data_IF_263650482318
#
_entry.id   IF_263650482318
#
_cell.length_a   1.000
_cell.length_b   1.000
_cell.length_c   1.000
_cell.angle_alpha   90.00
_cell.angle_beta   90.00
_cell.angle_gamma   90.00
#
_symmetry.space_group_name_H-M   'P 1'
#
loop_
_entity.id
_entity.type
_entity.pdbx_description
1 polymer ?
#
# COMPACT_ATOMS: atom_id res chain seq x y z
N UNK A 1 -28.09 -22.23 -7.79
CA UNK A 1 -27.98 -21.48 -7.20
C UNK A 1 -27.43 -21.52 -5.83
N UNK A 2 -26.73 -22.88 -5.60
CA UNK A 2 -25.82 -23.18 -4.41
C UNK A 2 -24.29 -23.77 -4.70
N UNK A 3 -24.40 -23.42 -5.27
CA UNK A 3 -22.73 -23.94 -6.31
C UNK A 3 -21.40 -22.21 -5.99
N UNK A 4 -22.19 -21.16 -6.34
CA UNK A 4 -21.56 -19.59 -5.85
C UNK A 4 -21.23 -19.47 -4.91
N UNK A 5 -22.08 -19.26 -3.79
CA UNK A 5 -22.05 -19.40 -2.36
C UNK A 5 -20.61 -20.08 -1.84
N UNK A 6 -20.08 -21.37 -2.19
CA UNK A 6 -19.39 -22.18 -1.66
C UNK A 6 -18.06 -21.89 -2.12
N UNK A 7 -17.69 -21.28 -3.19
CA UNK A 7 -16.57 -20.99 -4.06
C UNK A 7 -16.07 -19.95 -3.05
N UNK A 8 -17.05 -18.78 -2.65
CA UNK A 8 -16.48 -17.39 -2.63
C UNK A 8 -16.04 -17.82 -0.59
N UNK A 9 -16.53 -18.46 -0.10
CA UNK A 9 -16.27 -18.98 0.97
C UNK A 9 -15.48 -19.83 1.26
N UNK A 10 -15.07 -20.92 0.63
CA UNK A 10 -13.70 -21.69 0.00
C UNK A 10 -12.59 -20.91 -0.21
N UNK A 11 -12.43 -19.91 -0.77
CA UNK A 11 -11.50 -19.13 -1.46
C UNK A 11 -11.03 -18.01 -0.25
N UNK A 12 -12.43 -17.21 0.56
CA UNK A 12 -11.48 -16.90 1.88
C UNK A 12 -11.49 -17.17 2.75
N UNK A 13 -11.64 -18.14 3.09
CA UNK A 13 -11.17 -20.11 4.02
C UNK A 13 -9.62 -20.08 3.66
N UNK A 14 -9.47 -20.24 2.19
CA UNK A 14 -7.86 -20.58 2.20
C UNK A 14 -6.63 -19.54 1.76
N UNK A 15 -7.31 -18.35 2.27
CA UNK A 15 -6.46 -17.14 1.95
C UNK A 15 -6.43 -16.57 3.30
N UNK A 16 -7.94 -16.88 4.42
CA UNK A 16 -7.42 -16.55 6.20
C UNK A 16 -6.33 -17.29 6.76
N UNK A 17 -6.70 -19.28 5.76
CA UNK A 17 -6.05 -20.00 6.42
C UNK A 17 -4.38 -19.81 6.55
N UNK A 18 -4.17 -19.18 5.03
CA UNK A 18 -2.60 -18.96 5.01
C UNK A 18 -2.07 -17.53 5.37
N UNK A 19 -3.08 -16.52 5.99
CA UNK A 19 -2.17 -15.55 6.83
C UNK A 19 -2.07 -16.10 8.10
N UNK A 20 -2.58 -17.30 8.69
CA UNK A 20 -2.25 -17.76 9.87
C UNK A 20 -1.29 -18.68 9.94
N UNK A 21 -1.00 -18.92 9.00
CA UNK A 21 0.56 -20.15 8.60
C UNK A 21 1.54 -19.49 8.43
N UNK A 22 1.54 -18.06 8.04
CA UNK A 22 2.85 -17.15 7.32
C UNK A 22 4.07 -17.37 8.81
N UNK A 23 4.94 -17.97 8.92
CA UNK A 23 6.11 -18.58 9.78
C UNK A 23 6.71 -16.95 9.85
N UNK A 24 6.59 -16.22 9.35
CA UNK A 24 7.64 -14.75 9.06
C UNK A 24 6.78 -13.78 10.38
N UNK A 25 5.11 -14.21 10.50
CA UNK A 25 4.25 -13.45 11.30
C UNK A 25 4.53 -14.20 12.73
N UNK A 26 4.59 -15.14 12.78
CA UNK A 26 5.21 -16.01 14.01
C UNK A 26 6.52 -15.77 14.90
N UNK A 27 7.48 -15.47 13.99
CA UNK A 27 9.01 -15.49 14.16
C UNK A 27 9.06 -13.73 14.39
N UNK A 28 8.56 -12.49 13.72
CA UNK A 28 8.72 -11.43 14.29
C UNK A 28 7.98 -11.60 15.54
N UNK A 29 7.07 -11.89 15.76
CA UNK A 29 6.38 -12.22 17.13
C UNK A 29 6.99 -12.81 18.34
N UNK A 30 7.45 -13.76 18.12
CA UNK A 30 8.44 -14.45 18.97
C UNK A 30 9.65 -13.29 19.42
N UNK A 31 10.31 -12.51 18.26
CA UNK A 31 11.02 -12.47 18.47
C UNK A 31 11.07 -10.63 19.12
N UNK A 32 9.59 -9.98 18.75
CA UNK A 32 9.55 -9.13 19.21
C UNK A 32 8.89 -8.99 21.20
N UNK A 33 8.46 -10.34 21.50
CA UNK A 33 8.47 -11.11 23.00
C UNK A 33 9.50 -11.21 23.40
N UNK A 34 10.34 -11.91 23.00
CA UNK A 34 12.36 -12.29 23.59
C UNK A 34 12.40 -10.66 23.82
N UNK A 35 12.37 -9.67 22.96
CA UNK A 35 13.20 -8.10 23.02
C UNK A 35 12.18 -7.47 24.15
N UNK A 36 11.15 -7.98 24.90
CA UNK A 36 9.99 -7.45 25.33
C UNK A 36 10.97 -7.77 27.01
N UNK A 37 11.22 -9.72 27.20
CA UNK A 37 11.12 -9.83 28.16
C UNK A 37 12.87 -9.33 28.46
N UNK A 38 14.16 -9.28 27.26
CA UNK A 38 15.45 -8.60 27.90
C UNK A 38 15.09 -6.88 28.60
N UNK A 39 14.36 -6.40 27.82
CA UNK A 39 14.36 -4.88 28.59
C UNK A 39 13.87 -4.89 29.66
N UNK A 40 12.70 -5.81 29.94
CA UNK A 40 12.23 -5.69 31.40
C UNK A 40 13.36 -6.12 32.66
N UNK A 41 14.18 -7.15 31.83
CA UNK A 41 15.32 -7.61 32.87
C UNK A 41 16.35 -6.13 32.52
N UNK A 42 16.97 -5.35 32.14
CA UNK A 42 17.61 -4.64 31.58
C UNK A 42 17.12 -3.30 32.47
N UNK A 43 15.56 -3.19 32.90
CA UNK A 43 14.79 -1.93 33.56
C UNK A 43 15.23 -2.25 34.97
N UNK A 44 15.08 -3.70 35.13
CA UNK A 44 15.38 -4.02 36.72
C UNK A 44 16.86 -3.60 37.21
N UNK A 45 18.23 -3.95 36.35
CA UNK A 45 19.17 -4.18 36.93
C UNK A 45 19.50 -2.60 37.75
N UNK A 46 19.28 -1.27 36.98
CA UNK A 46 20.36 -0.20 37.50
C UNK A 46 19.75 -0.23 38.99
N UNK A 47 18.06 -0.36 39.55
CA UNK A 47 18.45 -0.48 41.27
C UNK A 47 19.34 -1.24 42.04
N UNK A 48 19.11 -2.95 41.58
CA UNK A 48 20.63 -3.49 42.17
C UNK A 48 22.10 -2.32 42.24
N UNK A 49 22.73 -2.14 40.80
CA UNK A 49 23.32 -1.37 40.57
C UNK A 49 23.67 -0.42 41.72
N UNK A 50 22.52 0.27 42.06
CA UNK A 50 22.78 1.62 42.52
C UNK A 50 23.05 0.90 44.50
N UNK A 51 21.92 -0.21 44.94
CA UNK A 51 22.01 -0.39 45.81
C UNK A 51 23.63 -1.21 46.84
N UNK A 52 24.07 -2.01 45.38
CA UNK A 52 25.29 -2.48 45.31
C UNK A 52 26.61 -1.15 45.81
N UNK A 53 26.32 0.04 44.79
CA UNK A 53 27.18 0.82 44.84
C UNK A 53 27.30 1.55 46.28
N UNK A 54 26.13 2.08 46.94
CA UNK A 54 25.74 2.64 47.88
C UNK A 54 26.17 1.85 49.39
N UNK A 55 26.04 0.52 49.06
CA UNK A 55 26.79 -0.39 49.96
C UNK A 55 28.37 -0.39 50.19
N UNK A 56 29.25 -0.31 48.59
CA UNK A 56 30.44 -0.44 48.50
C UNK A 56 30.36 0.75 49.79
N UNK A 57 30.18 2.40 49.15
CA UNK A 57 30.41 3.74 49.88
C UNK A 57 30.19 3.48 51.29
N UNK A 58 29.28 2.64 51.74
CA UNK A 58 29.16 2.69 52.87
C UNK A 58 29.61 1.71 54.10
N UNK A 59 30.17 0.78 53.74
CA UNK A 59 31.33 -0.19 53.93
C UNK A 59 32.89 0.39 53.59
N UNK A 60 33.04 1.94 52.82
CA UNK A 60 33.97 2.53 52.69
C UNK A 60 34.24 3.58 53.77
N UNK A 61 33.35 3.66 54.16
CA UNK A 61 33.11 4.86 55.22
C UNK A 61 33.00 4.42 56.58
N UNK A 62 32.79 3.27 56.86
CA UNK A 62 32.85 2.17 57.74
C UNK A 62 34.10 2.17 58.01
N UNK A 63 34.85 1.57 57.12
CA UNK A 63 36.64 1.15 57.37
C UNK A 63 37.33 2.85 57.20
N UNK A 64 37.21 3.64 57.19
CA UNK A 64 37.95 4.87 57.57
C UNK A 64 37.42 4.95 58.51
N UNK A 65 36.73 5.11 59.44
CA UNK A 65 35.67 5.40 60.65
C UNK A 65 36.53 4.75 61.59
N UNK A 66 36.84 3.69 61.09
CA UNK A 66 37.43 2.38 62.41
C UNK A 66 38.77 2.33 62.01
N UNK A 67 39.60 2.98 60.78
CA UNK A 67 41.07 3.88 60.90
C UNK A 67 41.25 4.59 61.90
N UNK A 68 40.38 5.89 61.73
CA UNK A 68 40.04 7.78 61.96
C UNK A 68 40.53 6.86 63.68
N UNK A 69 39.52 6.23 64.36
CA UNK A 69 39.24 5.60 65.49
C UNK A 69 40.27 4.68 66.12
N UNK A 70 41.24 4.17 65.44
CA UNK A 70 41.98 3.66 66.10
C UNK A 70 43.33 4.55 65.99
N UNK A 71 43.52 5.37 65.13
CA UNK A 71 44.39 6.78 65.27
C UNK A 71 44.19 7.62 66.69
N UNK A 72 43.18 7.78 66.83
CA UNK A 72 42.52 8.43 67.90
C UNK A 72 42.63 7.71 69.31
N UNK A 73 42.53 6.62 69.28
CA UNK A 73 43.00 5.86 70.40
C UNK A 73 44.03 5.58 70.85
N UNK A 74 45.51 5.60 69.95
CA UNK A 74 46.64 5.60 69.92
C UNK A 74 47.30 6.82 70.63
N UNK A 75 46.13 7.82 71.00
CA UNK A 75 46.73 8.86 71.64
C UNK A 75 46.41 8.98 73.05
N UNK A 76 45.62 7.46 73.18
CA UNK A 76 45.49 7.76 74.53
C UNK A 76 46.00 6.51 75.40
N UNK A 77 46.08 6.97 76.79
CA UNK A 77 47.13 6.20 77.82
C UNK A 77 46.07 4.45 77.96
N UNK A 78 45.81 3.91 77.38
CA UNK A 78 44.66 2.95 77.79
C UNK A 78 45.11 1.77 76.94
N UNK A 79 45.38 0.08 77.07
CA UNK A 79 45.91 -0.62 75.98
C UNK A 79 44.69 -1.04 75.11
N UNK A 80 45.47 -1.08 73.89
CA UNK A 80 45.12 -0.63 72.67
C UNK A 80 44.61 -2.36 72.55
N UNK A 81 43.54 -2.77 71.56
CA UNK A 81 43.70 -4.55 71.59
C UNK A 81 44.10 -4.55 69.89
N UNK A 82 45.23 -4.11 69.33
CA UNK A 82 45.32 -3.97 67.96
C UNK A 82 45.08 -5.18 67.38
N UNK A 83 45.07 -6.23 67.75
CA UNK A 83 44.63 -7.47 67.18
C UNK A 83 43.18 -7.77 66.82
N UNK A 84 42.50 -7.28 67.84
CA UNK A 84 41.21 -7.02 67.74
C UNK A 84 40.36 -6.15 66.03
N UNK A 85 41.65 -4.83 66.13
CA UNK A 85 40.84 -4.37 65.15
C UNK A 85 41.61 -3.89 63.78
N UNK A 86 42.69 -4.80 64.03
CA UNK A 86 43.33 -4.86 62.81
C UNK A 86 41.77 -6.15 62.06
N UNK A 87 41.30 -7.62 63.09
CA UNK A 87 40.87 -8.32 62.32
C UNK A 87 39.56 -7.81 62.16
N UNK A 88 39.07 -6.56 62.53
CA UNK A 88 37.53 -5.72 62.12
C UNK A 88 38.06 -5.23 61.26
N UNK A 89 39.17 -4.94 61.00
CA UNK A 89 39.24 -3.71 59.34
C UNK A 89 39.25 -4.94 58.41
N UNK A 90 40.52 -6.36 59.05
CA UNK A 90 40.38 -7.03 57.20
C UNK A 90 38.85 -7.78 57.02
N UNK A 91 38.44 -7.73 58.05
CA UNK A 91 36.38 -8.52 57.98
C UNK A 91 35.78 -7.04 57.36
N UNK A 92 36.21 -5.79 57.80
CA UNK A 92 35.49 -4.87 56.26
C UNK A 92 36.18 -5.49 54.61
N UNK A 93 37.48 -5.51 54.60
CA UNK A 93 38.00 -4.86 53.62
C UNK A 93 37.23 -6.32 52.67
N UNK A 94 37.12 -7.47 53.85
CA UNK A 94 36.86 -8.55 52.40
C UNK A 94 35.63 -8.73 51.86
N UNK A 95 34.00 -7.54 53.13
CA UNK A 95 33.07 -7.48 52.67
C UNK A 95 33.19 -6.51 51.37
N UNK A 96 34.26 -5.06 51.65
CA UNK A 96 34.04 -4.17 50.75
C UNK A 96 34.28 -4.85 49.42
N UNK A 97 35.75 -5.85 48.98
CA UNK A 97 35.85 -6.48 47.96
C UNK A 97 34.48 -7.36 47.57
N UNK A 98 33.98 -8.02 47.95
CA UNK A 98 32.51 -9.11 47.76
C UNK A 98 31.56 -7.98 47.68
N UNK A 99 31.53 -6.88 47.93
CA UNK A 99 30.18 -6.02 47.37
C UNK A 99 30.77 -5.03 45.67
N UNK A 100 32.14 -5.19 45.77
CA UNK A 100 32.76 -4.60 44.12
C UNK A 100 32.68 -5.63 43.47
N UNK A 101 32.80 -6.91 43.64
CA UNK A 101 32.70 -8.19 42.90
C UNK A 101 31.34 -7.41 42.48
N UNK A 102 30.34 -7.86 43.57
CA UNK A 102 29.05 -8.36 42.85
C UNK A 102 28.60 -6.50 42.32
N UNK A 103 28.69 -5.28 42.30
CA UNK A 103 28.75 -4.52 41.63
C UNK A 103 28.97 -4.70 40.07
N UNK A 104 30.38 -4.89 39.99
CA UNK A 104 31.38 -5.39 38.66
C UNK A 104 30.32 -6.60 37.52
N UNK A 105 30.12 -7.45 38.42
CA UNK A 105 29.12 -8.60 38.06
C UNK A 105 27.70 -8.03 37.60
N UNK A 106 27.11 -6.83 38.09
CA UNK A 106 25.99 -6.25 38.15
C UNK A 106 26.03 -5.21 36.90
N UNK A 107 27.18 -4.97 36.45
CA UNK A 107 27.55 -4.26 35.50
C UNK A 107 27.79 -4.87 34.15
N UNK A 108 28.72 -5.80 34.22
CA UNK A 108 28.56 -7.16 33.20
C UNK A 108 27.77 -7.51 32.60
N UNK A 109 26.76 -8.20 33.36
CA UNK A 109 25.54 -8.29 33.14
C UNK A 109 24.65 -7.73 32.24
N UNK A 110 24.68 -6.10 32.93
CA UNK A 110 24.17 -5.35 32.16
C UNK A 110 24.34 -4.74 31.03
N UNK A 111 25.75 -4.91 30.76
CA UNK A 111 26.57 -4.48 29.40
C UNK A 111 26.41 -5.74 28.38
N UNK A 112 25.99 -6.80 28.92
CA UNK A 112 25.91 -8.21 27.47
C UNK A 112 24.58 -8.58 27.20
N UNK A 113 23.65 -8.00 28.48
CA UNK A 113 22.09 -7.81 28.01
C UNK A 113 21.73 -6.58 26.49
N UNK A 114 22.08 -5.35 27.26
CA UNK A 114 22.46 -4.52 26.41
C UNK A 114 22.82 -4.94 24.76
N UNK A 115 24.25 -5.63 24.61
CA UNK A 115 24.55 -6.64 23.49
C UNK A 115 23.50 -7.14 22.73
N UNK A 116 22.61 -7.98 23.74
CA UNK A 116 21.87 -8.93 23.37
C UNK A 116 20.38 -8.30 22.91
N UNK A 117 20.28 -7.78 23.37
CA UNK A 117 19.42 -6.36 22.47
C UNK A 117 19.66 -5.81 21.00
N UNK A 118 20.82 -5.48 21.16
CA UNK A 118 20.97 -4.97 19.96
C UNK A 118 21.34 -5.86 18.65
N UNK A 119 21.82 -7.23 18.97
CA UNK A 119 21.35 -8.41 17.84
C UNK A 119 20.45 -8.99 17.80
N UNK A 120 19.02 -8.56 19.20
CA UNK A 120 17.65 -8.62 18.98
C UNK A 120 17.25 -7.71 17.57
N UNK A 121 17.75 -6.84 17.49
CA UNK A 121 16.83 -5.79 17.52
C UNK A 121 17.36 -5.32 15.26
N UNK A 122 18.72 -6.25 15.56
CA UNK A 122 18.92 -6.73 14.00
C UNK A 122 17.83 -7.36 13.54
N UNK A 123 17.58 -8.73 14.42
CA UNK A 123 17.06 -9.52 13.88
C UNK A 123 15.69 -8.86 13.57
N UNK A 124 15.11 -8.25 14.47
CA UNK A 124 13.69 -8.05 14.21
C UNK A 124 13.60 -6.95 13.07
N UNK A 125 14.86 -6.54 12.66
CA UNK A 125 14.71 -5.52 11.24
C UNK A 125 14.74 -5.91 10.29
N UNK A 126 15.39 -6.90 9.89
CA UNK A 126 15.80 -7.75 8.76
C UNK A 126 14.19 -8.70 8.84
N UNK A 127 13.59 -9.42 9.79
CA UNK A 127 12.30 -9.57 9.56
C UNK A 127 11.36 -8.81 9.83
N UNK A 128 11.18 -7.63 10.37
CA UNK A 128 10.40 -6.88 9.49
C UNK A 128 10.24 -6.79 7.96
N UNK A 129 11.22 -6.93 7.33
CA UNK A 129 10.96 -6.44 5.85
C UNK A 129 10.84 -8.02 5.30
N UNK A 130 10.75 -8.99 5.59
CA UNK A 130 10.53 -10.67 5.73
C UNK A 130 8.72 -10.05 5.26
N UNK A 131 8.47 -9.95 6.34
CA UNK A 131 6.87 -10.19 7.13
C UNK A 131 6.33 -8.64 5.98
N UNK A 132 7.03 -7.46 5.54
CA UNK A 132 6.75 -6.25 4.70
C UNK A 132 6.63 -7.06 3.07
N UNK A 133 7.39 -7.89 2.97
CA UNK A 133 7.24 -8.60 1.28
C UNK A 133 5.94 -9.95 1.60
N UNK A 134 6.17 -10.57 2.44
CA UNK A 134 4.95 -11.70 2.70
C UNK A 134 3.71 -10.90 2.83
N UNK A 135 3.78 -9.81 3.84
CA UNK A 135 2.14 -9.03 3.73
C UNK A 135 1.64 -8.78 2.48
N UNK A 136 3.06 -7.85 1.43
CA UNK A 136 2.27 -7.20 0.13
C UNK A 136 2.11 -8.67 -0.78
N UNK A 137 2.52 -9.96 -0.67
CA UNK A 137 2.18 -11.00 -1.41
C UNK A 137 0.90 -11.59 -1.21
N UNK A 138 0.74 -12.09 0.24
CA UNK A 138 -0.89 -11.98 0.69
C UNK A 138 -1.94 -10.78 -0.06
N UNK A 139 -1.47 -9.79 0.60
CA UNK A 139 -2.64 -8.49 -0.04
C UNK A 139 -2.39 -8.86 -1.59
N UNK A 140 -1.65 -9.11 -3.01
CA UNK A 140 -1.77 -9.49 -3.72
C UNK A 140 -2.51 -10.68 -4.40
N UNK A 141 -2.36 -11.46 -3.48
CA UNK A 141 -3.45 -12.63 -3.48
C UNK A 141 -4.94 -12.60 -3.40
N UNK A 142 -5.29 -11.95 -2.37
CA UNK A 142 -6.38 -11.14 -1.56
C UNK A 142 -7.33 -10.49 -2.95
N UNK A 143 -6.20 -9.27 -3.30
CA UNK A 143 -7.07 -8.50 -4.31
C UNK A 143 -7.25 -9.15 -5.41
N UNK A 144 -6.23 -10.21 -5.79
CA UNK A 144 -6.46 -11.24 -7.41
C UNK A 144 -7.69 -12.28 -6.92
N UNK A 145 -7.77 -12.57 -5.39
CA UNK A 145 -9.85 -12.89 -5.66
C UNK A 145 -10.66 -12.44 -5.61
N UNK A 146 -10.66 -11.32 -5.25
CA UNK A 146 -11.84 -10.56 -5.10
C UNK A 146 -11.57 -9.91 -6.24
N UNK A 147 -10.74 -9.67 -7.18
CA UNK A 147 -10.78 -9.25 -8.52
C UNK A 147 -11.74 -10.11 -9.43
N UNK A 148 -11.47 -11.53 -9.08
CA UNK A 148 -11.90 -12.67 -9.79
C UNK A 148 -13.69 -12.54 -9.23
N UNK A 149 -13.70 -12.55 -7.89
CA UNK A 149 -14.98 -12.68 -7.48
C UNK A 149 -15.94 -11.26 -8.05
N UNK A 150 -15.24 -10.23 -8.51
CA UNK A 150 -15.90 -8.89 -8.91
C UNK A 150 -16.00 -9.39 -10.30
N UNK A 151 -15.24 -9.94 -11.76
CA UNK A 151 -15.25 -10.07 -12.53
C UNK A 151 -16.89 -11.49 -12.81
N UNK A 152 -16.68 -11.88 -12.03
CA UNK A 152 -18.31 -13.26 -11.93
C UNK A 152 -19.19 -12.44 -11.57
N UNK A 153 -19.31 -11.30 -10.83
CA UNK A 153 -19.86 -10.53 -10.19
C UNK A 153 -21.11 -9.68 -11.06
N UNK A 154 -20.23 -9.06 -11.98
CA UNK A 154 -20.02 -8.30 -12.97
C UNK A 154 -20.84 -8.34 -14.47
N UNK A 155 -20.78 -10.20 -14.54
CA UNK A 155 -21.19 -10.42 -15.59
C UNK A 155 -22.80 -9.75 -16.23
N UNK A 156 -23.60 -10.09 -15.35
CA UNK A 156 -25.20 -9.67 -15.21
C UNK A 156 -25.17 -7.98 -15.67
N UNK A 157 -24.40 -6.68 -14.64
CA UNK A 157 -24.46 -6.03 -15.04
C UNK A 157 -23.33 -5.62 -16.78
N UNK A 158 -22.79 -6.10 -17.25
CA UNK A 158 -22.09 -6.19 -18.37
C UNK A 158 -23.04 -6.24 -19.49
N UNK A 159 -24.23 -7.21 -19.56
CA UNK A 159 -25.16 -7.19 -20.40
C UNK A 159 -26.31 -5.95 -20.00
N UNK A 160 -26.55 -5.35 -19.12
CA UNK A 160 -27.50 -3.98 -19.01
C UNK A 160 -26.93 -2.82 -19.08
N UNK A 161 -25.13 -3.08 -19.24
CA UNK A 161 -24.71 -1.74 -19.49
C UNK A 161 -24.37 -2.00 -21.05
N UNK A 162 -23.76 -2.74 -21.93
CA UNK A 162 -24.09 -3.17 -23.07
C UNK A 162 -25.69 -2.84 -23.84
N UNK A 163 -27.11 -3.07 -23.49
CA UNK A 163 -27.97 -2.70 -23.98
C UNK A 163 -28.12 -0.92 -23.77
N UNK A 164 -27.62 -0.19 -22.87
CA UNK A 164 -27.39 1.36 -22.49
C UNK A 164 -26.70 1.73 -23.59
N UNK A 165 -25.80 0.86 -24.00
CA UNK A 165 -24.60 1.43 -24.78
C UNK A 165 -25.40 1.47 -26.47
N UNK A 166 -25.97 0.06 -26.44
CA UNK A 166 -26.52 -0.28 -27.91
C UNK A 166 -27.74 0.73 -27.87
N UNK A 167 -28.61 1.39 -26.82
CA UNK A 167 -29.66 2.08 -27.19
C UNK A 167 -29.11 3.72 -27.52
N UNK A 168 -28.08 4.65 -26.78
CA UNK A 168 -27.17 5.64 -26.57
C UNK A 168 -26.90 5.72 -28.47
N UNK A 169 -26.10 4.14 -29.16
CA UNK A 169 -25.94 4.64 -30.71
C UNK A 169 -27.58 4.90 -32.06
N UNK A 170 -28.34 4.39 -31.55
CA UNK A 170 -29.80 4.83 -32.47
C UNK A 170 -30.25 6.01 -31.72
N UNK A 171 -29.99 5.97 -30.57
CA UNK A 171 -30.42 7.39 -30.13
C UNK A 171 -29.88 8.17 -29.11
N UNK A 172 -28.69 9.53 -29.60
CA UNK A 172 -28.16 9.80 -28.85
C UNK A 172 -29.12 10.98 -27.64
N UNK A 173 -28.85 10.25 -26.48
CA UNK A 173 -29.47 10.91 -24.87
C UNK A 173 -28.64 11.33 -24.05
N UNK A 174 -28.42 12.70 -23.86
CA UNK A 174 -27.13 12.94 -23.26
C UNK A 174 -27.23 12.39 -21.82
N UNK A 175 -28.18 12.32 -21.33
CA UNK A 175 -27.89 12.01 -19.72
C UNK A 175 -27.49 10.18 -19.68
N UNK A 176 -27.59 9.22 -20.94
CA UNK A 176 -27.05 8.27 -20.65
C UNK A 176 -25.22 8.49 -21.03
N UNK A 177 -24.99 9.38 -22.16
CA UNK A 177 -23.79 9.57 -22.29
C UNK A 177 -22.98 9.90 -20.40
N UNK A 178 -23.62 11.12 -20.12
CA UNK A 178 -23.10 11.23 -18.89
C UNK A 178 -22.73 9.88 -17.72
N UNK A 179 -24.20 9.41 -17.94
CA UNK A 179 -24.08 8.29 -17.26
C UNK A 179 -22.51 7.23 -17.43
N UNK A 180 -22.57 6.97 -18.70
CA UNK A 180 -21.66 6.14 -19.51
C UNK A 180 -20.03 6.56 -18.91
N UNK A 181 -19.73 7.82 -18.46
CA UNK A 181 -18.57 8.54 -18.46
C UNK A 181 -18.49 8.46 -17.01
N UNK A 182 -19.50 8.31 -16.76
CA UNK A 182 -19.61 8.28 -15.04
C UNK A 182 -19.52 6.89 -14.29
N UNK A 183 -19.74 5.70 -14.99
CA UNK A 183 -20.18 4.35 -14.83
C UNK A 183 -18.39 3.99 -15.23
N UNK A 184 -17.81 4.01 -14.87
CA UNK A 184 -16.42 3.43 -15.55
C UNK A 184 -16.06 2.35 -14.32
N UNK A 185 -15.67 1.45 -14.32
CA UNK A 185 -15.31 0.49 -13.33
C UNK A 185 -14.21 -0.16 -13.59
N UNK A 186 -13.27 0.03 -12.73
CA UNK A 186 -11.67 -0.03 -13.10
C UNK A 186 -11.12 -1.33 -12.49
N UNK A 187 -10.24 -2.01 -12.92
CA UNK A 187 -9.78 -3.87 -12.90
C UNK A 187 -9.07 -2.87 -11.26
N UNK A 188 -9.51 -3.58 -9.78
CA UNK A 188 -8.58 -3.21 -8.99
C UNK A 188 -7.26 -3.83 -8.93
N UNK A 189 -7.11 -4.41 -9.78
CA UNK A 189 -5.44 -4.90 -9.97
C UNK A 189 -4.19 -3.95 -10.85
N UNK A 190 -4.94 -3.13 -11.36
CA UNK A 190 -4.71 -2.39 -12.72
C UNK A 190 -4.43 -0.60 -12.27
N UNK A 191 -5.69 -0.53 -11.49
CA UNK A 191 -5.89 1.00 -11.27
C UNK A 191 -4.83 1.39 -10.83
N UNK A 192 -4.38 2.47 -11.69
CA UNK A 192 -3.74 3.54 -11.54
C UNK A 192 -3.85 4.82 -11.35
N UNK A 193 -4.93 5.12 -10.21
CA UNK A 193 -5.71 6.51 -10.04
C UNK A 193 -4.41 7.72 -10.30
N UNK A 194 -3.79 8.41 -11.87
CA UNK A 194 -2.94 9.48 -11.81
C UNK A 194 -3.81 10.78 -11.26
N UNK A 195 -3.52 11.07 -10.07
CA UNK A 195 -3.84 12.60 -9.72
C UNK A 195 -3.39 13.76 -10.56
N UNK A 196 -3.75 14.33 -11.27
CA UNK A 196 -3.27 15.46 -11.83
C UNK A 196 -4.00 16.50 -10.92
N UNK A 197 -3.27 17.26 -10.74
CA UNK A 197 -3.84 18.80 -9.74
C UNK A 197 -4.54 19.65 -10.36
N UNK A 198 -5.01 19.61 -11.95
CA UNK A 198 -6.36 20.89 -12.34
C UNK A 198 -7.01 20.20 -13.20
N UNK A 199 -6.54 18.61 -13.53
CA UNK A 199 -7.57 17.93 -14.52
C UNK A 199 -7.93 17.03 -13.89
N UNK A 200 -8.27 16.78 -12.45
CA UNK A 200 -9.06 15.37 -11.90
C UNK A 200 -8.06 14.22 -11.87
N UNK A 201 -8.36 13.12 -11.54
CA UNK A 201 -7.40 12.20 -11.69
C UNK A 201 -8.24 11.30 -12.67
N UNK A 202 -7.14 10.79 -13.47
CA UNK A 202 -7.49 9.56 -14.75
C UNK A 202 -6.64 8.42 -14.63
N UNK A 203 -7.99 7.88 -14.27
CA UNK A 203 -7.38 6.31 -14.50
C UNK A 203 -7.39 5.04 -15.84
N UNK A 204 -6.05 4.58 -16.21
CA UNK A 204 -6.15 4.42 -17.43
C UNK A 204 -6.23 2.77 -17.20
N UNK A 205 -7.11 2.64 -16.27
CA UNK A 205 -7.44 0.97 -16.34
C UNK A 205 -8.27 1.13 -17.60
N UNK A 206 -8.49 -0.33 -18.04
CA UNK A 206 -9.95 -0.72 -18.92
C UNK A 206 -10.63 -0.77 -17.98
N UNK A 207 -12.04 -0.73 -18.75
CA UNK A 207 -13.37 -0.47 -17.92
C UNK A 207 -14.21 -1.82 -18.04
N UNK A 208 -13.94 -2.45 -16.79
CA UNK A 208 -14.68 -3.79 -16.65
C UNK A 208 -16.04 -4.06 -17.10
N UNK A 209 -16.85 -2.59 -17.46
CA UNK A 209 -17.80 -2.78 -18.04
C UNK A 209 -18.08 -2.77 -19.49
N UNK A 210 -17.06 -2.60 -20.14
CA UNK A 210 -16.93 -2.65 -21.56
C UNK A 210 -16.72 -3.84 -22.25
N UNK A 211 -16.32 -4.80 -21.24
CA UNK A 211 -15.98 -6.35 -22.51
C UNK A 211 -16.65 -6.74 -23.04
N UNK A 212 -16.44 -7.18 -24.38
CA UNK A 212 -17.05 -7.77 -25.44
C UNK A 212 -17.35 -9.05 -25.13
N UNK A 213 -18.29 -9.95 -24.53
CA UNK A 213 -18.99 -11.04 -24.59
C UNK A 213 -20.01 -11.61 -25.59
N UNK A 214 -20.00 -12.83 -25.82
CA UNK A 214 -21.49 -13.73 -26.68
C UNK A 214 -22.85 -12.76 -25.97
N UNK A 215 -22.61 -12.79 -24.63
CA UNK A 215 -23.67 -12.31 -23.87
C UNK A 215 -23.95 -10.77 -24.05
N UNK A 216 -23.65 -10.36 -24.33
CA UNK A 216 -23.18 -8.63 -24.41
C UNK A 216 -23.30 -8.28 -26.05
N UNK A 217 -23.06 -9.05 -26.84
CA UNK A 217 -23.38 -8.96 -28.12
C UNK A 217 -24.95 -9.48 -28.53
N UNK A 218 -25.22 -10.41 -27.83
CA UNK A 218 -26.63 -11.20 -28.05
C UNK A 218 -27.54 -9.71 -27.02
N UNK A 219 -27.24 -9.02 -26.49
CA UNK A 219 -27.62 -7.82 -25.76
C UNK A 219 -27.72 -6.63 -26.55
N UNK A 220 -26.91 -6.24 -27.27
CA UNK A 220 -26.69 -5.34 -27.78
C UNK A 220 -27.99 -5.57 -29.16
N UNK A 221 -27.98 -6.88 -29.83
CA UNK A 221 -28.36 -7.33 -31.25
C UNK A 221 -30.20 -7.44 -30.46
N UNK A 222 -30.33 -7.50 -29.36
CA UNK A 222 -31.90 -7.54 -28.89
C UNK A 222 -32.26 -6.27 -28.92
N UNK A 223 -31.26 -4.99 -28.38
CA UNK A 223 -31.85 -3.60 -28.65
C UNK A 223 -32.31 -3.10 -29.59
N UNK A 224 -31.40 -3.63 -30.48
CA UNK A 224 -31.01 -3.02 -31.82
C UNK A 224 -32.17 -3.45 -32.84
N UNK A 225 -32.63 -4.80 -32.60
CA UNK A 225 -34.29 -5.31 -33.06
C UNK A 225 -35.10 -5.29 -32.86
N UNK A 226 -35.37 -4.74 -31.42
CA UNK A 226 -36.27 -3.91 -30.91
C UNK A 226 -36.62 -2.52 -31.22
N UNK A 227 -35.45 -1.49 -31.40
CA UNK A 227 -35.84 -0.36 -32.12
C UNK A 227 -35.31 -0.16 -33.24
N UNK A 228 -35.16 -1.06 -34.76
CA UNK A 228 -35.32 -1.47 -35.87
C UNK A 228 -35.99 0.04 -36.27
N UNK A 229 -37.06 0.06 -35.84
CA UNK A 229 -37.76 0.92 -36.86
C UNK A 229 -37.95 2.28 -36.13
N UNK A 230 -37.19 2.56 -35.00
CA UNK A 230 -36.93 3.66 -34.59
C UNK A 230 -36.01 4.07 -35.45
N UNK A 231 -35.09 3.66 -35.47
CA UNK A 231 -33.74 3.49 -36.46
C UNK A 231 -33.90 4.39 -37.41
N UNK A 232 -34.57 3.31 -38.24
CA UNK A 232 -35.35 3.48 -39.60
C UNK A 232 -36.00 5.09 -39.64
N UNK A 233 -37.03 5.13 -38.91
CA UNK A 233 -37.37 6.48 -39.16
C UNK A 233 -36.83 7.45 -38.60
N UNK A 234 -35.77 7.25 -38.06
CA UNK A 234 -34.68 8.78 -37.71
C UNK A 234 -34.23 8.61 -39.10
N UNK A 235 -33.68 7.64 -39.21
CA UNK A 235 -32.72 7.69 -41.00
C UNK A 235 -33.62 8.30 -42.06
N UNK A 236 -34.47 7.62 -41.83
CA UNK A 236 -35.97 8.56 -42.84
C UNK A 236 -36.27 10.28 -42.65
N UNK A 237 -36.13 10.71 -41.49
CA UNK A 237 -35.81 11.70 -41.14
C UNK A 237 -34.73 12.78 -41.00
N UNK A 238 -33.92 12.05 -40.88
CA UNK A 238 -32.40 12.75 -41.27
C UNK A 238 -31.81 13.02 -43.13
N UNK A 239 -32.51 11.76 -43.94
CA UNK A 239 -32.48 11.83 -45.16
C UNK A 239 -33.37 13.25 -45.76
N UNK A 240 -34.28 13.31 -44.95
CA UNK A 240 -35.56 14.45 -45.46
C UNK A 240 -34.44 15.81 -46.00
N UNK A 241 -34.85 15.92 -47.19
CA UNK A 241 -34.47 16.84 -47.67
C UNK A 241 -35.57 17.58 -48.22
N UNK A 242 -36.13 19.21 -47.81
CA UNK A 242 -37.07 19.72 -48.01
C UNK A 242 -36.51 20.06 -49.33
N UNK A 243 -38.32 19.86 -50.17
CA UNK A 243 -38.27 20.08 -51.38
C UNK A 243 -37.90 21.57 -51.38
N UNK A 244 -37.63 21.84 -52.85
CA UNK A 244 -36.81 22.94 -53.14
C UNK A 244 -37.17 22.78 -54.93
N UNK A 245 -37.41 24.13 -54.72
CA UNK A 245 -38.23 24.58 -56.24
C UNK A 245 -37.50 24.67 -56.92
N UNK A 246 -37.38 24.27 -58.43
CA UNK A 246 -36.36 24.08 -59.05
C UNK A 246 -35.37 25.06 -59.54
N UNK A 247 -35.81 26.35 -59.65
CA UNK A 247 -35.81 27.46 -59.83
C UNK A 247 -34.58 28.05 -58.60
N UNK A 248 -34.73 26.85 -57.71
CA UNK A 248 -34.18 28.15 -56.27
C UNK A 248 -32.62 26.50 -55.55
N UNK A 249 -32.66 25.74 -56.32
CA UNK A 249 -31.63 24.44 -56.37
C UNK A 249 -30.63 25.08 -56.38
N UNK A 250 -29.55 24.59 -56.02
CA UNK A 250 -28.22 25.41 -56.03
C UNK A 250 -27.84 24.19 -57.53
N UNK A 251 -27.47 25.10 -57.78
CA UNK A 251 -26.63 24.14 -59.10
C UNK A 251 -25.22 23.33 -58.63
N UNK A 252 -25.56 22.26 -59.61
CA UNK A 252 -24.20 21.32 -58.85
C UNK A 252 -22.66 21.54 -59.39
N UNK A 253 -22.02 21.66 -58.61
CA UNK A 253 -20.38 22.02 -58.67
C UNK A 253 -19.97 22.63 -59.79
N UNK A 254 -19.98 23.20 -60.38
CA UNK A 254 -18.97 23.03 -62.03
C UNK A 254 -17.68 23.31 -61.71
N UNK A 255 -17.20 22.53 -61.61
CA UNK A 255 -15.36 22.62 -61.21
C UNK A 255 -15.29 23.48 -62.59
N UNK A 256 -14.33 24.92 -62.37
CA UNK A 256 -13.70 25.50 -63.64
C UNK A 256 -12.35 24.43 -64.01
N UNK A 257 -12.27 23.88 -64.86
CA UNK A 257 -11.06 23.30 -65.26
C UNK A 257 -10.88 24.36 -66.41
N UNK A 258 -9.62 25.25 -66.05
CA UNK A 258 -8.45 25.86 -67.48
C UNK A 258 -8.11 24.60 -67.91
N UNK A 259 -8.96 24.64 -69.32
CA UNK A 259 -7.97 23.53 -70.66
C UNK A 259 -7.16 24.88 -71.06
N UNK A 260 -5.81 24.76 -70.98
CA UNK A 260 -4.46 25.38 -71.53
C UNK A 260 -4.76 25.11 -73.05
N UNK A 261 -5.31 25.43 -74.20
CA UNK A 261 -4.79 25.22 -75.45
C UNK A 261 -3.57 25.76 -75.86
N UNK A 262 -2.51 25.40 -75.48
CA UNK A 262 -1.42 26.12 -76.30
C UNK A 262 -1.57 26.00 -77.84
N UNK A 263 -2.41 26.74 -78.37
CA UNK A 263 -2.18 27.27 -80.19
C UNK A 263 -2.11 28.68 -80.38
N UNK A 264 -0.53 29.09 -80.37
CA UNK A 264 -0.40 30.31 -80.68
C UNK A 264 1.39 30.29 -80.84
N UNK A 265 1.99 30.94 -81.55
CA UNK A 265 3.46 30.51 -81.24
C UNK A 265 3.70 32.02 -80.71
N UNK A 266 4.13 31.45 -79.40
CA UNK A 266 5.39 32.41 -78.44
C UNK A 266 4.67 33.84 -78.34
N UNK A 267 4.04 33.97 -77.03
CA UNK A 267 4.29 34.94 -76.51
C UNK A 267 2.51 35.28 -75.50
N UNK A 268 1.29 35.03 -75.71
CA UNK A 268 0.24 35.54 -74.64
C UNK A 268 -0.62 34.29 -74.45
N UNK A 269 -0.65 33.91 -73.04
CA UNK A 269 -1.72 33.08 -72.79
C UNK A 269 -3.46 33.46 -73.00
N UNK A 270 -3.91 33.31 -74.46
CA UNK A 270 -5.48 32.96 -74.26
C UNK A 270 -5.99 32.39 -73.36
N UNK A 271 -6.28 32.27 -72.15
CA UNK A 271 -6.55 31.18 -71.13
C UNK A 271 -8.22 31.26 -71.51
N UNK A 272 -8.99 30.52 -72.47
CA UNK A 272 -10.35 30.34 -72.38
C UNK A 272 -11.13 29.60 -71.41
N UNK A 273 -11.78 30.33 -70.14
CA UNK A 273 -12.43 29.98 -69.61
C UNK A 273 -13.27 28.91 -70.17
N UNK A 274 -13.45 27.41 -70.38
CA UNK A 274 -14.34 26.86 -70.42
C UNK A 274 -15.33 26.06 -69.26
N UNK A 275 -16.58 27.03 -69.18
CA UNK A 275 -17.66 26.44 -67.94
C UNK A 275 -18.26 25.24 -68.48
N UNK A 276 -17.57 23.83 -68.35
CA UNK A 276 -18.91 22.66 -68.49
C UNK A 276 -19.63 22.88 -67.31
#
# INVERSE_FOLDING_TARGET
>A
MATTTIATTASNAAVTREIVTCESFQRLNALLEKKRRLVARIESLPAEITRAHDTVGALQAEATGAEIGLADAEKKPAPIDFERHEAALAALAKREVEAELLERGLRARLNALEEQVTVTDEEISVECRIVGTDAADIANKVLDALATELEVSLAPVRAVYAKIVALTDIVPIRSVQDFRISAHLSDPRRSFMHYFPHCGGSDDAPNLLQVETAQTEAAKAAVHAAMKPVAEALRAMHSHVRYVHLDKRPQPYRVKSEVVTESGPRGRFAGETVVR
#
